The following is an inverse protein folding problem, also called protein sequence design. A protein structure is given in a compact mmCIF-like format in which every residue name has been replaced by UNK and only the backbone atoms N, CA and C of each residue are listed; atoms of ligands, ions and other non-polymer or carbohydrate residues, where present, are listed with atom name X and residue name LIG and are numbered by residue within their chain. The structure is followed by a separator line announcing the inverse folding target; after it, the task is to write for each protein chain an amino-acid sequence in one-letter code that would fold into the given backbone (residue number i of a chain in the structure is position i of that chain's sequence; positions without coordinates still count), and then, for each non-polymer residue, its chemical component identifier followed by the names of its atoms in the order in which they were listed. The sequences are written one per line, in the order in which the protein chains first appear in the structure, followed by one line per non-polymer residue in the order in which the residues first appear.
data_IF_293717436155
#
_entry.id   IF_293717436155
#
_cell.length_a   1.000
_cell.length_b   1.000
_cell.length_c   1.000
_cell.angle_alpha   90.00
_cell.angle_beta   90.00
_cell.angle_gamma   90.00
#
_symmetry.space_group_name_H-M   'P 1'
#
loop_
_entity.id
_entity.type
_entity.pdbx_description
1 polymer ?
#
# COMPACT_ATOMS: atom_id res chain seq x y z
N UNK A 1 -17.35 -14.96 1.35
CA UNK A 1 -17.22 -13.55 0.62
C UNK A 1 -17.95 -12.84 1.02
N UNK A 2 -17.47 -11.65 1.39
CA UNK A 2 -18.14 -10.46 1.51
C UNK A 2 -18.51 -9.86 0.09
N UNK A 3 -19.44 -8.97 0.04
CA UNK A 3 -19.89 -8.08 -1.13
C UNK A 3 -18.38 -7.34 -1.68
N UNK A 4 -17.51 -6.19 -0.89
CA UNK A 4 -16.78 -5.63 -0.88
C UNK A 4 -15.37 -6.70 -1.52
N UNK A 5 -15.59 -7.93 -0.93
CA UNK A 5 -14.32 -8.39 -1.34
C UNK A 5 -14.61 -9.12 -2.66
N UNK A 6 -16.09 -9.25 -3.17
CA UNK A 6 -16.48 -9.57 -4.80
C UNK A 6 -16.56 -8.27 -5.00
N UNK A 7 -16.75 -7.20 -4.72
CA UNK A 7 -16.31 -5.86 -6.17
C UNK A 7 -14.83 -5.71 -6.09
N UNK A 8 -13.76 -5.87 -5.22
CA UNK A 8 -12.77 -5.84 -5.76
C UNK A 8 -12.07 -6.88 -6.75
N UNK A 9 -12.22 -8.13 -6.35
CA UNK A 9 -11.83 -9.22 -6.70
C UNK A 9 -12.44 -8.97 -8.21
N UNK A 10 -13.82 -8.63 -8.74
CA UNK A 10 -14.22 -8.50 -9.92
C UNK A 10 -13.91 -7.60 -10.87
N UNK A 11 -13.41 -6.12 -10.03
CA UNK A 11 -12.76 -5.42 -10.59
C UNK A 11 -11.17 -5.72 -11.04
N UNK A 12 -10.30 -6.21 -10.24
CA UNK A 12 -8.92 -6.58 -10.59
C UNK A 12 -9.00 -7.77 -11.94
N UNK A 13 -10.29 -8.63 -11.55
CA UNK A 13 -10.70 -9.74 -13.22
C UNK A 13 -10.78 -8.96 -14.57
N UNK A 14 -11.66 -7.39 -13.91
CA UNK A 14 -11.66 -6.85 -15.53
C UNK A 14 -10.38 -6.15 -16.04
N UNK A 15 -9.41 -6.13 -15.38
CA UNK A 15 -8.92 -5.10 -15.39
C UNK A 15 -8.00 -5.30 -16.67
N UNK A 16 -7.74 -4.34 -17.82
CA UNK A 16 -7.09 -4.81 -18.79
C UNK A 16 -5.76 -4.75 -19.02
N UNK A 17 -5.00 -5.86 -19.69
CA UNK A 17 -3.69 -6.19 -19.68
C UNK A 17 -3.04 -6.06 -21.10
N UNK A 18 -2.30 -4.97 -20.66
CA UNK A 18 -1.12 -4.57 -21.93
C UNK A 18 0.33 -5.23 -21.66
N UNK A 19 0.83 -5.49 -23.53
CA UNK A 19 2.16 -6.17 -22.77
C UNK A 19 3.47 -5.34 -22.77
N UNK A 20 4.20 -5.25 -22.19
CA UNK A 20 5.18 -4.73 -21.78
C UNK A 20 6.94 -5.62 -22.39
N UNK A 21 6.89 -5.26 -23.62
CA UNK A 21 7.59 -6.37 -24.15
C UNK A 21 7.23 -7.83 -24.02
N UNK A 22 7.10 -8.64 -23.03
CA UNK A 22 7.12 -10.34 -23.10
C UNK A 22 6.45 -10.24 -21.95
N UNK A 23 6.36 -9.04 -20.87
CA UNK A 23 6.01 -9.12 -19.78
C UNK A 23 3.99 -8.52 -19.72
N UNK A 24 3.22 -9.35 -18.91
CA UNK A 24 2.10 -8.82 -19.41
C UNK A 24 1.93 -8.12 -17.55
N UNK A 25 1.21 -6.65 -18.37
CA UNK A 25 1.20 -5.64 -17.00
C UNK A 25 -0.42 -5.86 -16.90
N UNK A 26 -1.63 -5.50 -16.10
CA UNK A 26 -2.70 -5.64 -15.83
C UNK A 26 -2.59 -3.89 -15.61
N UNK A 27 -3.33 -3.06 -15.92
CA UNK A 27 -3.63 -1.60 -15.49
C UNK A 27 -4.93 -1.37 -14.69
N UNK A 28 -4.76 -1.22 -13.52
CA UNK A 28 -5.85 -1.16 -12.66
C UNK A 28 -5.59 0.66 -12.12
N UNK A 29 -7.08 1.18 -11.96
CA UNK A 29 -7.58 1.97 -11.48
C UNK A 29 -6.37 2.69 -10.04
N UNK A 30 -6.68 1.43 -9.06
CA UNK A 30 -6.18 1.50 -7.72
C UNK A 30 -4.44 1.33 -7.62
N UNK A 31 -4.12 0.56 -8.95
CA UNK A 31 -2.42 0.46 -8.81
C UNK A 31 -1.84 1.19 -9.78
N UNK A 32 -2.70 2.27 -10.77
CA UNK A 32 -1.57 2.86 -11.72
C UNK A 32 -2.78 3.92 -12.07
N UNK A 33 -3.68 4.83 -11.05
CA UNK A 33 -4.88 5.64 -11.42
C UNK A 33 -5.21 6.03 -12.46
N UNK A 34 -5.34 4.80 -13.52
CA UNK A 34 -5.59 4.28 -14.58
C UNK A 34 -6.60 3.50 -14.94
N UNK A 35 -7.52 2.61 -15.56
CA UNK A 35 -8.14 3.84 -16.44
C UNK A 35 -9.29 4.35 -14.83
N UNK A 36 -10.64 5.15 -15.16
CA UNK A 36 -11.31 5.65 -14.37
C UNK A 36 -11.54 4.67 -13.01
N UNK A 37 -11.55 4.80 -11.85
CA UNK A 37 -12.17 4.59 -10.49
C UNK A 37 -13.33 4.65 -10.47
N UNK A 38 -13.88 3.45 -10.39
CA UNK A 38 -15.13 3.23 -9.89
C UNK A 38 -15.35 3.48 -8.31
N UNK A 39 -16.10 4.32 -7.79
CA UNK A 39 -16.26 4.69 -6.40
C UNK A 39 -16.65 3.19 -5.24
N UNK A 40 -17.43 2.75 -6.15
CA UNK A 40 -17.77 1.37 -5.37
C UNK A 40 -16.46 0.13 -4.91
N UNK A 41 -15.47 0.18 -5.96
CA UNK A 41 -14.46 -0.51 -5.54
C UNK A 41 -13.80 0.20 -4.49
N UNK A 42 -13.58 1.44 -4.35
CA UNK A 42 -12.54 1.92 -3.70
C UNK A 42 -13.11 2.26 -2.05
N UNK A 43 -15.01 2.38 -2.32
CA UNK A 43 -15.59 1.94 -0.90
C UNK A 43 -15.32 0.19 -0.05
N UNK A 44 -15.40 -0.38 -1.29
CA UNK A 44 -14.92 -1.67 -0.81
C UNK A 44 -13.93 -1.82 -0.31
N UNK A 45 -12.60 -1.07 -0.72
CA UNK A 45 -11.68 -1.55 -0.45
C UNK A 45 -11.20 -0.85 1.28
N UNK A 46 -12.02 0.56 1.09
CA UNK A 46 -11.60 0.87 2.48
C UNK A 46 -12.38 0.31 3.71
N UNK A 47 -14.05 -0.70 3.06
CA UNK A 47 -14.54 -1.52 4.34
C UNK A 47 -13.70 -2.59 4.32
N UNK A 48 -13.03 -3.18 3.55
CA UNK A 48 -12.39 -4.12 3.53
C UNK A 48 -10.73 -3.86 4.33
N UNK A 49 -10.30 -2.54 4.80
CA UNK A 49 -9.12 -1.98 5.55
C UNK A 49 -9.07 -1.89 6.44
N UNK A 50 -10.77 -1.21 7.23
CA UNK A 50 -11.36 -0.73 7.95
C UNK A 50 -11.66 -2.28 8.91
N UNK A 51 -12.00 -3.37 8.67
CA UNK A 51 -12.10 -5.05 9.18
C UNK A 51 -10.77 -5.65 9.52
N UNK A 52 -9.46 -5.38 9.31
CA UNK A 52 -7.78 -5.72 9.26
C UNK A 52 -7.01 -5.44 10.31
N UNK A 53 -7.69 -4.35 10.64
CA UNK A 53 -7.08 -3.59 11.95
C UNK A 53 -7.93 -2.70 12.77
N UNK A 54 -7.29 -3.59 14.54
CA UNK A 54 -7.94 -2.29 15.51
C UNK A 54 -7.35 -0.82 15.30
N UNK A 55 -8.75 0.08 14.21
CA UNK A 55 -7.85 1.19 14.86
C UNK A 55 -7.69 2.17 16.11
N UNK A 56 -8.12 1.20 17.05
CA UNK A 56 -7.86 2.27 18.47
C UNK A 56 -6.79 2.09 19.00
N UNK A 57 -5.42 1.25 18.23
CA UNK A 57 -4.26 1.70 18.66
C UNK A 57 -3.46 1.88 17.29
N UNK A 58 -4.00 2.83 16.67
CA UNK A 58 -3.27 2.98 15.38
C UNK A 58 -3.31 5.02 15.56
N UNK A 59 -2.33 5.61 15.42
CA UNK A 59 -1.77 7.36 15.77
C UNK A 59 -1.75 7.73 14.43
N UNK A 60 -1.53 7.16 14.06
CA UNK A 60 -1.06 7.96 12.46
C UNK A 60 -1.62 7.02 11.35
N UNK A 61 -2.21 7.10 9.95
CA UNK A 61 -2.38 6.37 8.50
C UNK A 61 -1.06 7.25 7.50
N UNK A 62 -0.16 6.77 7.27
CA UNK A 62 1.02 6.54 6.64
C UNK A 62 0.94 6.02 4.68
N UNK A 63 0.64 7.01 4.03
CA UNK A 63 -0.14 6.59 2.67
C UNK A 63 1.30 7.05 1.79
N UNK A 64 1.83 6.24 0.53
CA UNK A 64 2.79 6.36 -0.16
C UNK A 64 2.35 7.40 -1.12
N UNK A 65 2.93 8.11 -1.97
CA UNK A 65 3.05 8.77 -3.66
C UNK A 65 3.01 7.75 -4.47
N UNK A 66 2.51 7.90 -5.47
CA UNK A 66 1.26 8.40 -5.77
C UNK A 66 -0.29 7.77 -5.22
N UNK A 67 -0.10 6.01 -5.48
CA UNK A 67 -1.29 5.44 -5.41
C UNK A 67 -1.90 5.04 -4.03
N UNK A 68 -1.20 5.36 -2.95
CA UNK A 68 -1.29 5.18 -1.50
C UNK A 68 -2.45 6.40 -1.11
N UNK A 69 -2.60 7.63 -2.03
CA UNK A 69 -3.42 8.80 -0.92
C UNK A 69 -4.94 8.70 -1.64
N UNK A 70 -5.45 7.66 -2.72
CA UNK A 70 -6.43 7.83 -2.73
C UNK A 70 -6.93 6.59 -2.09
N UNK A 71 -6.05 5.96 -1.80
CA UNK A 71 -6.36 4.86 -0.50
C UNK A 71 -6.72 5.01 1.17
N UNK A 72 -5.76 5.77 1.13
CA UNK A 72 -5.71 6.20 2.82
C UNK A 72 -6.70 7.42 3.09
N UNK A 73 -6.71 8.20 2.26
CA UNK A 73 -8.01 9.27 2.05
C UNK A 73 -9.24 9.23 3.13
N UNK A 74 -10.04 8.29 2.05
CA UNK A 74 -10.87 7.57 2.86
C UNK A 74 -11.21 7.24 4.03
N UNK A 75 -9.95 6.36 4.09
CA UNK A 75 -9.77 5.26 5.43
C UNK A 75 -9.65 6.35 6.38
N UNK A 76 -9.05 7.65 6.56
CA UNK A 76 -8.43 8.59 7.34
C UNK A 76 -10.25 8.98 7.85
N UNK A 77 -10.87 9.55 7.03
CA UNK A 77 -12.42 9.74 6.90
C UNK A 77 -13.32 8.57 7.67
N UNK A 78 -12.85 7.57 7.57
CA UNK A 78 -13.78 6.50 8.18
C UNK A 78 -13.24 5.97 8.95
N UNK A 79 -11.66 6.06 9.37
CA UNK A 79 -11.61 5.59 10.94
C UNK A 79 -11.28 6.91 12.10
N UNK A 80 -10.77 8.33 11.49
CA UNK A 80 -10.74 9.65 12.35
C UNK A 80 -9.41 9.52 12.29
N UNK A 81 -8.60 8.47 11.90
CA UNK A 81 -7.05 8.43 12.15
C UNK A 81 -6.19 9.19 11.29
N UNK A 82 -5.43 10.46 11.63
CA UNK A 82 -4.65 11.34 10.81
C UNK A 82 -4.17 10.91 9.62
N UNK A 83 -3.95 11.87 8.62
CA UNK A 83 -2.94 11.21 7.94
C UNK A 83 -2.01 11.46 7.10
N UNK A 84 -0.69 11.56 6.66
CA UNK A 84 0.36 11.36 6.47
C UNK A 84 0.91 10.95 5.06
N UNK A 85 1.83 11.89 4.22
CA UNK A 85 1.42 11.00 3.11
C UNK A 85 3.56 11.13 2.51
N UNK A 86 4.01 10.18 2.76
CA UNK A 86 5.49 9.62 2.20
C UNK A 86 5.55 10.21 0.22
N UNK A 87 6.20 11.37 0.22
CA UNK A 87 6.29 12.38 -0.38
C UNK A 87 7.60 12.03 -1.66
N UNK A 88 8.05 11.76 -2.80
CA UNK A 88 9.23 12.14 -3.63
C UNK A 88 10.17 13.48 -3.50
N UNK A 89 9.47 14.22 -3.21
CA UNK A 89 10.10 15.82 -2.84
C UNK A 89 10.20 16.28 -1.22
N UNK A 90 10.83 16.22 -0.96
CA UNK A 90 11.61 17.01 0.21
C UNK A 90 10.73 18.46 0.72
N UNK A 91 10.30 18.24 1.75
CA UNK A 91 9.87 20.14 2.07
C UNK A 91 10.55 20.69 3.08
N UNK A 92 11.56 20.37 3.90
CA UNK A 92 12.90 20.85 4.48
C UNK A 92 12.22 21.06 6.01
N UNK A 93 10.61 20.34 5.96
CA UNK A 93 10.63 20.39 7.49
C UNK A 93 11.38 19.56 8.68
N UNK A 94 11.37 20.25 9.71
CA UNK A 94 12.02 19.96 11.28
C UNK A 94 11.52 18.16 11.34
N UNK A 95 12.56 17.43 11.44
CA UNK A 95 12.32 15.80 12.03
C UNK A 95 12.26 15.22 9.88
N UNK A 96 12.14 15.95 9.12
CA UNK A 96 12.27 14.74 8.10
C UNK A 96 13.08 13.71 7.37
N UNK A 97 13.02 12.55 7.21
CA UNK A 97 13.56 11.35 7.26
C UNK A 97 13.41 11.02 5.66
N UNK A 98 14.63 10.99 4.53
CA UNK A 98 14.89 11.13 3.72
C UNK A 98 15.16 9.40 3.72
N UNK A 99 14.53 8.80 2.85
CA UNK A 99 14.73 6.85 2.76
C UNK A 99 15.06 7.01 1.21
N UNK A 100 15.88 6.19 1.19
CA UNK A 100 16.21 5.66 -0.67
C UNK A 100 15.59 4.59 -1.00
N UNK A 101 14.72 5.06 -2.04
CA UNK A 101 13.85 3.96 -3.06
C UNK A 101 14.83 3.84 -3.69
N UNK A 102 15.58 2.66 -3.40
CA UNK A 102 15.92 1.90 -4.49
C UNK A 102 15.46 0.48 -4.86
N UNK A 103 14.29 0.88 -5.87
CA UNK A 103 13.70 -0.99 -6.87
C UNK A 103 14.45 -0.83 -7.87
N UNK A 104 14.01 -2.07 -8.40
CA UNK A 104 14.39 -2.59 -9.60
C UNK A 104 13.93 -1.63 -10.88
N UNK A 105 12.18 -0.62 -10.45
CA UNK A 105 11.76 0.23 -11.17
C UNK A 105 11.56 1.59 -10.94
N UNK A 106 12.60 1.97 -9.70
CA UNK A 106 13.15 3.40 -9.83
C UNK A 106 14.09 3.50 -8.72
N UNK A 107 14.81 4.50 -9.28
CA UNK A 107 15.65 5.09 -8.13
C UNK A 107 15.36 6.30 -8.03
N UNK A 108 15.31 6.78 -6.57
CA UNK A 108 14.69 7.94 -6.10
C UNK A 108 14.73 8.39 -4.63
N UNK A 109 15.04 9.50 -4.00
CA UNK A 109 14.54 9.57 -2.57
C UNK A 109 12.71 9.75 -2.42
N UNK A 110 12.64 9.50 -1.50
CA UNK A 110 11.59 9.64 -0.62
C UNK A 110 11.49 10.24 0.79
N UNK A 111 10.98 10.90 0.94
CA UNK A 111 10.52 11.86 2.45
C UNK A 111 9.33 10.98 3.21
N UNK A 112 9.49 11.05 4.58
CA UNK A 112 8.91 11.14 5.48
C UNK A 112 8.55 12.04 6.69
N UNK A 113 7.79 12.37 6.57
CA UNK A 113 7.72 14.07 7.36
C UNK A 113 6.44 14.12 8.85
N UNK A 114 6.73 14.66 9.69
CA UNK A 114 5.86 14.85 10.86
C UNK A 114 5.74 13.85 11.47
N UNK A 115 6.54 12.52 11.71
CA UNK A 115 6.19 11.61 12.51
C UNK A 115 6.74 11.81 13.81
N UNK A 116 6.07 11.53 15.53
CA UNK A 116 6.23 11.72 16.50
C UNK A 116 6.84 10.36 16.92
N UNK A 117 7.99 10.82 17.96
CA UNK A 117 8.26 8.97 18.61
C UNK A 117 6.99 8.77 19.42
N UNK A 118 7.28 7.17 19.19
CA UNK A 118 6.22 6.08 19.83
C UNK A 118 4.74 6.32 18.89
N UNK A 119 4.89 6.97 17.82
CA UNK A 119 3.77 6.70 16.98
C UNK A 119 3.47 5.45 16.60
N UNK A 120 2.14 4.98 16.69
CA UNK A 120 1.96 3.42 16.05
C UNK A 120 1.01 3.88 14.44
N UNK A 121 2.15 3.02 13.70
CA UNK A 121 1.58 3.75 12.17
C UNK A 121 1.12 2.36 11.65
N UNK A 122 0.26 2.25 10.76
CA UNK A 122 -0.81 1.69 9.75
C UNK A 122 -0.21 2.60 8.54
N UNK A 123 0.29 1.26 7.76
CA UNK A 123 0.62 2.07 6.15
C UNK A 123 -0.29 1.17 5.45
N UNK A 124 -1.18 1.51 4.21
CA UNK A 124 -1.76 1.70 3.35
C UNK A 124 -1.05 1.44 1.98
N UNK A 125 -1.30 0.38 1.13
CA UNK A 125 -0.52 0.86 -0.36
C UNK A 125 -0.98 -0.20 -1.29
N UNK A 126 -1.07 0.49 -2.29
CA UNK A 126 -1.62 -0.16 -3.75
C UNK A 126 -1.07 -1.70 -4.17
N UNK A 127 0.35 -1.83 -4.49
CA UNK A 127 0.98 -3.00 -4.55
C UNK A 127 2.07 -3.08 -3.93
N UNK A 128 2.32 -4.50 -3.20
CA UNK A 128 3.42 -5.66 -2.73
C UNK A 128 3.72 -6.42 -3.65
N UNK A 129 4.97 -5.86 -3.98
CA UNK A 129 5.32 -7.08 -4.47
C UNK A 129 7.11 -7.50 -4.58
N UNK A 130 7.82 -6.82 -4.50
CA UNK A 130 8.96 -7.10 -3.99
C UNK A 130 8.98 -6.91 -2.50
N UNK A 131 8.38 -5.86 -1.69
CA UNK A 131 8.53 -5.43 -0.26
C UNK A 131 9.37 -4.15 -0.56
N UNK A 132 10.39 -4.19 -1.34
CA UNK A 132 11.33 -2.77 -0.99
C UNK A 132 11.45 -1.77 -0.97
N UNK A 133 10.16 -1.18 -1.32
CA UNK A 133 9.07 0.34 -0.60
C UNK A 133 9.08 0.32 0.40
N UNK A 134 8.34 -0.65 0.86
CA UNK A 134 7.63 -0.94 2.66
C UNK A 134 8.89 -0.95 3.13
N UNK A 135 9.95 -2.16 2.55
CA UNK A 135 10.58 -2.16 3.67
C UNK A 135 11.34 -0.85 4.21
N UNK A 136 11.83 -0.33 2.84
CA UNK A 136 12.67 1.15 3.48
C UNK A 136 11.90 2.21 4.41
N UNK A 137 10.41 2.32 4.03
CA UNK A 137 9.50 3.35 4.67
C UNK A 137 9.54 2.31 6.19
N UNK A 138 9.85 1.39 6.14
CA UNK A 138 9.59 0.41 8.13
C UNK A 138 11.03 0.95 8.79
N UNK A 139 12.36 0.97 7.94
CA UNK A 139 13.44 1.53 8.66
C UNK A 139 13.67 3.53 8.23
N UNK A 140 12.57 3.84 7.74
CA UNK A 140 12.86 5.67 7.58
C UNK A 140 11.76 5.92 8.57
N UNK A 141 10.58 4.74 9.39
CA UNK A 141 9.71 5.49 10.28
C UNK A 141 10.48 5.00 11.40
N UNK A 142 11.69 3.66 11.49
CA UNK A 142 12.03 3.55 13.11
C UNK A 142 13.45 4.46 13.12
N UNK A 143 14.15 5.13 12.30
CA UNK A 143 14.62 6.26 12.30
C UNK A 143 14.07 7.49 12.81
N UNK A 144 12.89 7.54 12.30
CA UNK A 144 11.99 8.95 13.24
C UNK A 144 11.31 8.27 14.42
N UNK A 145 11.73 7.57 15.21
CA UNK A 145 11.45 6.28 16.53
C UNK A 145 9.93 6.27 16.54
N UNK A 146 9.35 6.06 15.55
CA UNK A 146 8.16 6.28 15.52
C UNK A 146 7.85 4.03 14.72
N UNK A 147 6.98 3.94 15.21
CA UNK A 147 6.58 2.06 15.48
C UNK A 147 5.96 1.62 14.21
N UNK A 148 5.94 0.87 12.99
CA UNK A 148 5.39 0.60 12.02
C UNK A 148 4.08 -0.92 12.86
N UNK A 149 3.27 -0.69 13.02
CA UNK A 149 2.80 -1.71 13.42
C UNK A 149 1.49 -2.51 12.33
N UNK A 150 1.13 -1.76 11.42
CA UNK A 150 -0.02 -2.58 10.20
C UNK A 150 0.57 -2.22 8.77
N UNK A 151 0.57 -3.11 8.03
CA UNK A 151 0.80 -2.83 6.74
C UNK A 151 -0.32 -3.67 5.88
N UNK A 152 -0.69 -2.85 5.05
CA UNK A 152 -2.07 -3.49 4.09
C UNK A 152 -1.52 -3.06 2.54
N UNK A 153 -0.91 -4.07 1.65
CA UNK A 153 -1.60 -3.68 0.49
C UNK A 153 -2.75 -4.17 -0.48
N UNK A 154 -3.15 -3.73 -1.26
CA UNK A 154 -4.50 -3.76 -1.41
C UNK A 154 -3.97 -5.51 -2.68
N UNK A 155 -2.94 -5.31 -3.02
CA UNK A 155 -2.72 -6.35 -4.47
C UNK A 155 -1.25 -6.71 -3.76
N UNK A 156 -1.19 -8.21 -3.51
CA UNK A 156 -0.20 -8.95 -3.60
C UNK A 156 0.59 -9.15 -4.69
N UNK A 157 1.62 -9.36 -5.08
CA UNK A 157 2.10 -10.13 -6.46
C UNK A 157 3.60 -10.51 -6.34
N UNK A 158 3.71 -11.94 -5.97
CA UNK A 158 5.12 -12.39 -5.82
C UNK A 158 5.55 -12.67 -4.53
N UNK A 159 7.26 -12.89 -3.71
CA UNK A 159 7.02 -13.43 -2.54
C UNK A 159 7.18 -12.38 -1.50
N UNK A 160 7.85 -10.55 -1.71
CA UNK A 160 8.09 -10.16 -1.14
C UNK A 160 6.92 -9.93 -0.01
N UNK A 161 5.51 -10.07 0.26
CA UNK A 161 4.76 -10.36 1.94
C UNK A 161 5.51 -10.97 2.88
N UNK A 162 5.05 -12.73 2.15
CA UNK A 162 6.37 -13.41 3.01
C UNK A 162 7.87 -12.65 3.50
N UNK A 163 8.33 -11.93 2.63
CA UNK A 163 9.94 -12.20 3.23
C UNK A 163 9.48 -10.90 4.00
N UNK A 164 8.68 -10.05 3.69
CA UNK A 164 8.08 -8.98 4.95
C UNK A 164 8.03 -9.22 6.42
N UNK A 165 7.17 -10.29 6.02
CA UNK A 165 6.69 -11.16 7.36
C UNK A 165 7.79 -11.80 8.49
N UNK A 166 8.44 -12.39 7.64
CA UNK A 166 9.78 -13.26 7.98
C UNK A 166 10.67 -12.20 8.65
N UNK A 167 10.77 -11.22 8.14
CA UNK A 167 12.10 -9.99 8.74
C UNK A 167 11.56 -9.50 9.30
N UNK A 168 10.17 -8.95 9.59
CA UNK A 168 9.40 -8.11 10.66
C UNK A 168 7.91 -8.93 11.13
N UNK A 169 8.55 -9.59 11.91
CA UNK A 169 7.10 -10.49 12.56
C UNK A 169 6.57 -9.95 13.25
N UNK A 170 7.02 -8.62 14.09
CA UNK A 170 5.80 -7.71 14.79
C UNK A 170 5.26 -6.65 14.52
N UNK A 171 5.20 -6.65 12.90
CA UNK A 171 4.22 -5.88 11.91
C UNK A 171 3.51 -6.92 11.39
N UNK A 172 1.99 -6.83 11.60
CA UNK A 172 0.87 -7.57 10.81
C UNK A 172 0.95 -6.62 9.80
N UNK A 173 1.87 -7.60 8.49
CA UNK A 173 1.73 -7.42 7.42
C UNK A 173 0.77 -8.14 6.36
N UNK A 174 -0.18 -7.77 5.71
CA UNK A 174 -1.36 -8.64 5.23
C UNK A 174 -1.69 -7.88 3.93
N UNK A 175 -2.55 -9.09 2.80
CA UNK A 175 -3.13 -8.13 1.57
C UNK A 175 -4.38 -8.22 1.66
N UNK A 176 -4.89 -7.93 0.20
CA UNK A 176 -6.34 -8.28 0.13
C UNK A 176 -6.81 -9.16 -0.60
N UNK A 177 -5.91 -9.22 -1.48
CA UNK A 177 -5.66 -10.02 -2.58
C UNK A 177 -4.44 -10.15 -3.25
N UNK A 178 -4.12 -11.24 -3.39
CA UNK A 178 -3.09 -12.11 -3.97
C UNK A 178 -3.38 -12.58 -5.29
N UNK A 179 -2.11 -12.28 -6.42
CA UNK A 179 -3.09 -12.33 -8.02
C UNK A 179 -1.01 -12.72 -8.43
N UNK A 180 -1.59 -13.50 -9.60
CA UNK A 180 -0.79 -13.61 -10.93
C UNK A 180 -0.80 -13.25 -12.24
N UNK A 181 -0.10 -13.08 -13.15
CA UNK A 181 -0.30 -13.25 -14.36
C UNK A 181 -0.10 -14.11 -15.04
N UNK A 182 -1.30 -14.72 -15.80
CA UNK A 182 -1.30 -16.19 -16.70
C UNK A 182 -1.81 -15.77 -18.41
N UNK A 183 -0.36 -15.52 -19.25
CA UNK A 183 -1.04 -14.73 -20.14
C UNK A 183 -1.16 -12.99 -20.43
N UNK A 184 -2.47 -13.32 -20.76
CA UNK A 184 -2.91 -11.42 -20.60
C UNK A 184 -3.98 -11.79 -19.75
N UNK A 185 -4.23 -12.80 -19.13
CA UNK A 185 -5.18 -12.73 -18.10
C UNK A 185 -4.53 -12.24 -16.17
N UNK A 186 -5.31 -11.76 -15.81
CA UNK A 186 -5.04 -11.76 -14.47
C UNK A 186 -5.89 -12.38 -13.63
N UNK A 187 -5.13 -13.64 -12.56
CA UNK A 187 -5.51 -15.08 -11.68
C UNK A 187 -5.43 -14.21 -10.54
N UNK A 188 -6.70 -14.63 -9.73
CA UNK A 188 -6.70 -13.94 -8.24
C UNK A 188 -6.51 -15.57 -7.67
N UNK A 189 -5.17 -15.18 -6.97
CA UNK A 189 -5.16 -16.81 -5.91
C UNK A 189 -5.73 -16.68 -4.60
N UNK A 190 -5.98 -17.62 -3.92
CA UNK A 190 -7.61 -17.64 -2.55
C UNK A 190 -6.69 -18.44 -1.48
#
# INVERSE_FOLDING_TARGET
MSSAMRQLRESLKAAPVIWKGEYPYFIHPITDGVPRMDPEVLKAITELVVERVDWKDIDLLLGIEAMGLPLTAPLSMATGVPLVIARKRSYGLDGEVEIDQTTGYSKGAMYLNNLNEGERIAIVDDVLSTGGTLEAVIEGVRRAKAEVTNIIAVVEKGTGLRRLQEKYPEINIQSLVALEMDGDKVVLLD
#
